data_IF_227382813704
#
_entry.id   IF_227382813704
#
_cell.length_a   1.000
_cell.length_b   1.000
_cell.length_c   1.000
_cell.angle_alpha   90.00
_cell.angle_beta   90.00
_cell.angle_gamma   90.00
#
_symmetry.space_group_name_H-M   'P 1'
#
loop_
_entity.id
_entity.type
_entity.pdbx_description
1 polymer ?
#
# COMPACT_ATOMS: atom_id res chain seq x y z
N UNK A 1 1.11 0.85 15.47
CA UNK A 1 -0.23 1.51 14.39
C UNK A 1 -1.34 0.88 14.80
N UNK A 2 -2.39 1.52 15.17
CA UNK A 2 -3.83 0.90 15.08
C UNK A 2 -4.60 1.11 13.52
N UNK A 3 -5.81 0.59 13.36
CA UNK A 3 -6.49 0.01 12.71
C UNK A 3 -6.79 1.45 12.25
N UNK A 4 -7.81 2.44 13.49
CA UNK A 4 -7.86 3.84 12.94
C UNK A 4 -6.95 4.48 12.15
N UNK A 5 -6.02 4.40 12.97
CA UNK A 5 -4.68 5.31 12.58
C UNK A 5 -4.26 5.18 11.11
N UNK A 6 -4.38 3.69 10.70
CA UNK A 6 -3.80 2.81 9.16
C UNK A 6 -4.99 3.93 8.32
N UNK A 7 -6.20 3.25 8.67
CA UNK A 7 -7.44 4.41 7.97
C UNK A 7 -7.56 5.62 7.51
N UNK A 8 -7.30 6.07 8.84
CA UNK A 8 -6.76 7.91 8.43
C UNK A 8 -5.66 8.08 7.59
N UNK A 9 -4.49 7.97 7.58
CA UNK A 9 -3.08 7.55 6.97
C UNK A 9 -3.67 7.06 5.52
N UNK A 10 -4.25 6.01 5.38
CA UNK A 10 -4.31 5.74 4.25
C UNK A 10 -5.40 6.68 3.19
N UNK A 11 -6.46 7.12 3.75
CA UNK A 11 -7.28 7.73 3.28
C UNK A 11 -6.94 9.11 2.52
N UNK A 12 -5.87 9.49 3.01
CA UNK A 12 -5.27 10.97 2.67
C UNK A 12 -4.41 10.36 1.28
N UNK A 13 -3.60 9.35 1.58
CA UNK A 13 -2.96 9.37 0.20
C UNK A 13 -3.05 9.39 -0.96
N UNK A 14 -4.50 9.47 -1.74
CA UNK A 14 -4.87 9.78 -2.99
C UNK A 14 -4.80 11.82 -2.59
N UNK A 15 -4.73 12.17 -1.64
CA UNK A 15 -4.61 13.68 -1.69
C UNK A 15 -3.39 14.62 -1.68
N UNK A 16 -2.03 13.90 -1.23
CA UNK A 16 -0.83 13.91 -1.10
C UNK A 16 0.26 13.88 -2.28
N UNK A 17 -0.51 13.23 -3.68
CA UNK A 17 0.25 13.36 -5.15
C UNK A 17 0.33 12.28 -5.01
N UNK A 18 -0.65 11.21 -5.00
CA UNK A 18 -0.11 9.78 -5.20
C UNK A 18 -0.89 8.99 -6.38
N UNK A 19 -1.93 10.11 -7.22
CA UNK A 19 -2.80 10.12 -7.85
C UNK A 19 -1.74 9.54 -8.95
N UNK A 20 -2.01 8.42 -9.85
CA UNK A 20 -1.52 8.01 -11.20
C UNK A 20 0.16 7.55 -10.84
N UNK A 21 0.49 7.14 -9.99
CA UNK A 21 1.92 6.53 -9.76
C UNK A 21 1.54 5.54 -8.84
N UNK A 22 2.51 4.62 -9.57
CA UNK A 22 2.24 2.75 -8.85
C UNK A 22 3.49 2.98 -7.63
N UNK A 23 2.83 2.36 -6.63
CA UNK A 23 3.18 2.25 -5.67
C UNK A 23 3.43 1.07 -4.82
N UNK A 24 4.71 0.33 -4.48
CA UNK A 24 4.89 -1.12 -3.80
C UNK A 24 5.32 -0.84 -2.66
N UNK A 25 4.40 -1.36 -1.62
CA UNK A 25 4.78 -1.15 -0.04
C UNK A 25 5.46 -2.37 0.20
N UNK A 26 6.90 -2.30 0.80
CA UNK A 26 7.41 -3.50 0.98
C UNK A 26 7.63 -3.95 2.56
N UNK A 27 6.73 -4.80 3.29
CA UNK A 27 7.04 -4.77 4.56
C UNK A 27 7.14 -6.55 4.66
N UNK A 28 9.08 -6.74 5.20
CA UNK A 28 9.33 -7.79 5.22
C UNK A 28 9.08 -8.81 6.51
N UNK A 29 8.62 -8.05 7.51
CA UNK A 29 8.11 -8.76 8.70
C UNK A 29 6.07 -8.74 9.16
N UNK A 30 6.13 -10.06 9.06
CA UNK A 30 4.80 -10.80 8.77
C UNK A 30 3.63 -10.25 10.01
N UNK A 31 4.42 -9.56 11.22
CA UNK A 31 3.89 -9.02 12.26
C UNK A 31 2.28 -7.94 11.49
N UNK A 32 2.51 -7.17 10.90
CA UNK A 32 1.47 -6.38 10.28
C UNK A 32 0.86 -6.87 9.12
N UNK A 33 1.31 -7.58 8.71
CA UNK A 33 0.51 -7.76 7.16
C UNK A 33 -0.94 -7.98 7.39
N UNK A 34 -1.57 -8.22 7.91
CA UNK A 34 -3.25 -7.66 8.27
C UNK A 34 -3.72 -6.66 8.26
N UNK A 35 -2.76 -5.49 8.73
CA UNK A 35 -3.23 -4.35 8.52
C UNK A 35 -2.94 -3.75 7.65
N UNK A 36 -1.48 -3.88 7.21
CA UNK A 36 -1.01 -3.30 5.44
C UNK A 36 -1.68 -3.94 4.52
N UNK A 37 -2.50 -4.89 4.57
CA UNK A 37 -3.47 -5.26 4.05
C UNK A 37 -5.09 -4.19 3.89
N UNK A 38 -5.16 -4.37 5.14
CA UNK A 38 -6.28 -3.29 5.33
C UNK A 38 -5.72 -1.76 4.15
N UNK A 39 -5.10 -1.60 5.32
CA UNK A 39 -4.39 -0.14 4.21
C UNK A 39 -4.26 -0.14 2.62
N UNK A 40 -3.66 -1.72 2.00
CA UNK A 40 -3.92 -1.62 0.54
C UNK A 40 -5.47 -1.66 0.42
N UNK A 41 -5.83 -2.00 0.45
CA UNK A 41 -7.77 -1.75 0.52
C UNK A 41 -8.28 -0.67 0.55
N UNK A 42 -8.11 0.35 1.45
CA UNK A 42 -7.98 1.70 1.95
C UNK A 42 -8.10 2.28 1.01
N UNK A 43 -6.71 2.29 0.58
CA UNK A 43 -5.96 3.52 -0.12
C UNK A 43 -6.37 3.05 -1.75
N UNK A 44 -6.21 1.58 -2.17
CA UNK A 44 -6.32 0.85 -3.44
C UNK A 44 -7.84 1.33 -4.05
N UNK A 45 -9.43 1.32 -2.85
CA UNK A 45 -10.67 1.73 -3.28
C UNK A 45 -10.62 3.77 -3.37
N UNK A 46 -9.82 4.08 -2.90
CA UNK A 46 -9.74 5.56 -3.22
C UNK A 46 -8.36 6.38 -4.25
N UNK A 47 -8.48 5.12 -5.06
CA UNK A 47 -8.12 5.27 -6.30
C UNK A 47 -6.24 5.46 -6.53
N UNK A 48 -5.63 4.95 -5.41
CA UNK A 48 -3.88 4.73 -5.43
C UNK A 48 -3.98 3.48 -5.80
N UNK A 49 -2.85 3.55 -7.36
CA UNK A 49 -2.30 2.04 -7.35
C UNK A 49 -1.20 1.82 -6.82
N UNK A 50 -2.09 1.55 -5.82
CA UNK A 50 -0.63 0.85 -4.36
C UNK A 50 -1.11 -1.29 -4.00
N UNK A 51 -0.03 -1.29 -4.17
CA UNK A 51 0.16 -2.83 -3.20
C UNK A 51 1.29 -3.18 -2.31
N UNK A 52 0.87 -3.91 -1.35
CA UNK A 52 1.78 -4.39 -0.19
C UNK A 52 2.10 -5.93 -0.75
N UNK A 53 3.50 -5.91 -0.20
CA UNK A 53 4.45 -7.19 -0.81
C UNK A 53 5.68 -7.41 0.77
N UNK A 54 5.96 -8.74 0.51
CA UNK A 54 6.46 -9.04 1.58
C UNK A 54 8.03 -9.35 1.18
N UNK A 55 8.40 -9.08 -0.20
CA UNK A 55 9.88 -8.97 -0.44
C UNK A 55 10.29 -8.25 -1.42
N UNK A 56 11.19 -7.66 -1.87
CA UNK A 56 11.47 -6.56 -2.32
C UNK A 56 11.59 -6.49 -3.84
N UNK A 57 12.19 -8.07 -4.53
CA UNK A 57 11.79 -8.89 -5.28
C UNK A 57 10.39 -8.78 -6.52
N UNK A 58 9.24 -9.07 -5.31
CA UNK A 58 8.31 -9.48 -5.84
C UNK A 58 7.23 -7.78 -6.04
N UNK A 59 7.78 -6.92 -5.53
CA UNK A 59 7.46 -5.85 -5.38
C UNK A 59 7.89 -5.22 -7.26
N UNK A 60 9.19 -5.30 -6.94
CA UNK A 60 10.39 -4.81 -8.19
C UNK A 60 9.43 -5.54 -9.59
N UNK A 61 9.17 -6.31 -9.60
CA UNK A 61 8.39 -7.25 -10.83
C UNK A 61 6.89 -6.30 -11.00
N UNK A 62 6.36 -6.47 -10.03
CA UNK A 62 4.84 -5.61 -10.42
C UNK A 62 5.07 -3.92 -11.13
N UNK A 63 5.98 -3.74 -10.31
CA UNK A 63 6.37 -2.02 -10.75
C UNK A 63 6.84 -2.12 -12.32
N UNK A 64 7.58 -2.88 -12.38
CA UNK A 64 7.77 -3.52 -13.69
C UNK A 64 6.69 -4.25 -14.82
N UNK A 65 5.96 -4.77 -14.33
CA UNK A 65 4.51 -4.83 -15.34
C UNK A 65 3.74 -4.33 -15.92
N UNK A 66 3.83 -4.66 -17.60
CA UNK A 66 2.78 -3.60 -18.09
C UNK A 66 1.40 -3.78 -17.09
#
# INVERSE_FOLDING_TARGET
>A
MSTIEMYQFTSEIPNIGFSGIRVAFVDRYLNQQELNKFGELVATNRGVNGKVFNSSEEAEEWLLSN
#
